data_IF_028043873888
#
_entry.id   IF_028043873888
#
_cell.length_a   1.000
_cell.length_b   1.000
_cell.length_c   1.000
_cell.angle_alpha   90.00
_cell.angle_beta   90.00
_cell.angle_gamma   90.00
#
_symmetry.space_group_name_H-M   'P 1'
#
loop_
_entity.id
_entity.type
_entity.pdbx_description
1 polymer ?
#
# COMPACT_ATOMS: atom_id res chain seq x y z
N UNK A 1 -10.73 2.39 -18.86
CA UNK A 1 -11.47 2.25 -17.69
C UNK A 1 -10.54 0.90 -16.75
N UNK A 2 -9.37 1.43 -16.53
CA UNK A 2 -8.32 0.63 -15.75
C UNK A 2 -8.07 1.37 -14.47
N UNK A 3 -8.67 2.76 -14.49
CA UNK A 3 -8.37 3.68 -13.20
C UNK A 3 -9.15 2.91 -11.81
N UNK A 4 -10.71 2.35 -12.69
CA UNK A 4 -11.24 1.92 -11.48
C UNK A 4 -11.01 0.17 -10.27
N UNK A 5 -9.99 -0.58 -11.51
CA UNK A 5 -9.90 -2.02 -11.37
C UNK A 5 -8.79 -1.16 -9.89
N UNK A 6 -8.07 -0.60 -10.22
CA UNK A 6 -6.49 -0.13 -9.14
C UNK A 6 -7.19 0.39 -8.33
N UNK A 7 -7.61 1.55 -7.83
CA UNK A 7 -8.65 1.95 -6.89
C UNK A 7 -9.20 1.14 -6.08
N UNK A 8 -9.64 -0.16 -6.32
CA UNK A 8 -10.84 -0.78 -5.91
C UNK A 8 -9.68 -1.78 -4.93
N UNK A 9 -8.23 -2.26 -5.71
CA UNK A 9 -7.77 -2.86 -5.14
C UNK A 9 -6.45 -2.53 -4.18
N UNK A 10 -6.29 -1.13 -4.50
CA UNK A 10 -5.46 -0.03 -3.63
C UNK A 10 -6.68 -0.06 -2.07
N UNK A 11 -7.78 0.29 -2.24
CA UNK A 11 -9.18 0.17 -1.12
C UNK A 11 -9.01 -1.15 -0.76
N UNK A 12 -9.10 -2.01 -0.97
CA UNK A 12 -9.31 -3.11 -0.53
C UNK A 12 -7.65 -3.87 0.00
N UNK A 13 -6.78 -3.29 -0.29
CA UNK A 13 -5.20 -3.37 0.71
C UNK A 13 -5.15 -2.21 1.91
N UNK A 14 -6.01 -1.41 1.44
CA UNK A 14 -5.66 -0.59 2.90
C UNK A 14 -6.94 -1.17 3.97
N UNK A 15 -7.97 -1.52 3.51
CA UNK A 15 -8.76 -2.43 4.27
C UNK A 15 -8.00 -3.53 5.24
N UNK A 16 -7.81 -4.29 4.53
CA UNK A 16 -6.83 -5.39 5.24
C UNK A 16 -5.63 -4.79 5.99
N UNK A 17 -4.83 -3.52 6.11
CA UNK A 17 -3.84 -3.03 6.71
C UNK A 17 -4.81 -2.79 7.46
N UNK A 18 -6.03 -1.84 7.62
CA UNK A 18 -6.75 -1.40 8.83
C UNK A 18 -7.18 -2.32 9.38
N UNK A 19 -7.93 -3.47 9.44
CA UNK A 19 -8.51 -4.64 9.77
C UNK A 19 -7.08 -5.42 10.58
N UNK A 20 -6.30 -5.30 9.98
CA UNK A 20 -4.61 -5.65 11.14
C UNK A 20 -4.22 -5.12 11.95
N UNK A 21 -4.14 -4.05 11.62
CA UNK A 21 -3.52 -2.58 12.79
C UNK A 21 -4.78 -2.24 13.50
N UNK A 22 -5.90 -2.49 13.50
CA UNK A 22 -7.12 -1.65 14.10
C UNK A 22 -7.03 -0.27 13.61
N UNK A 23 -8.30 0.22 13.89
CA UNK A 23 -8.68 1.56 13.53
C UNK A 23 -7.70 2.18 14.01
N UNK A 24 -7.30 2.87 14.85
CA UNK A 24 -6.52 4.11 15.93
C UNK A 24 -5.30 3.86 15.32
N UNK A 25 -4.74 2.82 15.32
CA UNK A 25 -3.31 2.40 14.49
C UNK A 25 -3.02 2.89 13.45
N UNK A 26 -4.06 2.31 12.55
CA UNK A 26 -4.01 2.66 11.31
C UNK A 26 -4.35 4.22 10.80
N UNK A 27 -5.10 5.02 11.62
CA UNK A 27 -5.52 6.57 11.45
C UNK A 27 -4.13 7.24 11.96
N UNK A 28 -3.49 7.35 13.15
CA UNK A 28 -2.05 7.45 13.33
C UNK A 28 -1.01 6.99 12.17
N UNK A 29 -0.81 5.67 12.12
CA UNK A 29 -0.09 5.62 11.02
C UNK A 29 0.04 6.33 9.44
N UNK A 30 -1.12 6.34 9.16
CA UNK A 30 -1.80 6.87 7.98
C UNK A 30 -1.11 8.50 7.50
N UNK A 31 -1.95 9.14 9.34
CA UNK A 31 -1.60 10.39 9.44
C UNK A 31 0.26 10.78 9.31
N UNK A 32 1.02 9.75 9.55
CA UNK A 32 2.19 10.10 9.90
C UNK A 32 2.81 9.76 8.66
N UNK A 33 2.61 9.27 7.82
CA UNK A 33 3.02 9.00 6.79
C UNK A 33 2.92 10.19 5.20
N UNK A 34 1.61 10.51 5.73
CA UNK A 34 1.10 12.01 4.82
C UNK A 34 1.94 13.21 5.40
N UNK A 35 1.87 13.04 6.70
CA UNK A 35 2.13 13.90 7.21
C UNK A 35 3.71 14.47 6.63
N UNK A 36 4.66 12.83 6.46
CA UNK A 36 5.99 13.41 7.06
C UNK A 36 7.11 13.18 5.71
N UNK A 37 5.96 12.85 4.92
CA UNK A 37 6.51 12.02 3.51
C UNK A 37 5.83 12.97 2.45
N UNK A 38 4.57 13.18 2.62
CA UNK A 38 3.76 13.67 1.17
C UNK A 38 3.06 14.74 1.36
N UNK A 39 2.86 15.33 2.64
CA UNK A 39 2.53 16.81 3.17
C UNK A 39 0.67 16.64 2.98
N UNK A 40 0.27 17.51 3.72
CA UNK A 40 -1.09 17.26 3.97
C UNK A 40 -2.18 17.86 3.09
N UNK A 41 -1.75 17.88 1.65
CA UNK A 41 -2.52 18.15 0.54
C UNK A 41 -3.03 16.34 -0.02
N UNK A 42 -2.19 15.44 0.05
CA UNK A 42 -2.07 14.01 -0.77
C UNK A 42 -2.70 13.61 0.25
N UNK A 43 -3.71 12.65 0.00
CA UNK A 43 -4.39 11.65 0.47
C UNK A 43 -3.62 10.36 0.19
N UNK A 44 -4.11 9.07 1.14
CA UNK A 44 -3.09 7.82 0.81
C UNK A 44 -3.34 7.01 0.16
N UNK A 45 -4.71 6.97 -0.82
CA UNK A 45 -4.46 6.27 -1.85
C UNK A 45 -3.66 6.91 -3.41
N UNK A 46 -4.12 8.09 -3.40
CA UNK A 46 -3.40 9.38 -4.28
C UNK A 46 -1.51 8.78 -4.07
N UNK A 47 -1.01 8.99 -2.80
CA UNK A 47 0.21 8.50 -2.23
C UNK A 47 0.54 7.18 -3.16
N UNK A 48 -0.16 6.03 -2.66
CA UNK A 48 0.19 4.96 -3.00
C UNK A 48 -0.29 4.78 -4.80
N UNK A 49 -1.05 5.49 -5.59
CA UNK A 49 -1.25 4.91 -6.84
C UNK A 49 0.07 5.91 -7.53
N UNK A 50 0.43 7.13 -7.09
CA UNK A 50 1.23 8.39 -7.77
C UNK A 50 2.53 7.73 -7.47
N UNK A 51 3.12 7.72 -6.35
CA UNK A 51 4.19 7.31 -5.62
C UNK A 51 4.23 6.31 -4.59
N UNK A 52 4.10 5.10 -5.18
CA UNK A 52 4.09 3.63 -4.09
C UNK A 52 5.63 3.66 -3.80
N UNK A 53 6.55 3.66 -4.16
CA UNK A 53 7.70 3.28 -3.54
C UNK A 53 8.40 4.36 -2.54
N UNK A 54 7.46 5.32 -2.11
CA UNK A 54 7.79 6.35 -1.27
C UNK A 54 6.76 6.15 -0.17
N UNK A 55 5.57 5.52 -0.84
CA UNK A 55 4.66 4.60 0.39
C UNK A 55 5.14 3.36 1.17
N UNK A 56 5.31 2.83 0.34
CA UNK A 56 6.28 1.95 0.73
C UNK A 56 7.45 1.70 1.76
N UNK A 57 8.75 2.72 1.49
CA UNK A 57 9.63 3.28 2.22
C UNK A 57 9.18 3.88 3.48
N UNK A 58 7.72 4.72 3.28
CA UNK A 58 7.66 5.07 4.96
C UNK A 58 6.98 4.53 5.62
N UNK A 59 5.88 3.30 5.13
CA UNK A 59 5.64 1.92 5.71
C UNK A 59 6.29 1.70 6.08
N UNK A 60 7.41 1.36 5.56
CA UNK A 60 8.57 0.27 6.24
C UNK A 60 9.54 0.55 7.26
N UNK A 61 9.51 2.32 6.97
CA UNK A 61 10.21 3.17 8.08
C UNK A 61 9.70 3.70 9.42
N UNK A 62 8.38 3.02 9.03
CA UNK A 62 7.48 3.66 10.73
C UNK A 62 7.72 1.99 11.35
N UNK A 63 7.08 1.10 10.69
CA UNK A 63 6.64 0.06 11.01
C UNK A 63 7.91 -1.43 10.80
N UNK A 64 8.78 -0.78 10.60
CA UNK A 64 9.91 -1.95 10.08
C UNK A 64 9.90 -3.20 9.86
N UNK A 65 9.75 -4.69 10.92
CA UNK A 65 9.52 -5.83 10.19
C UNK A 65 8.20 -5.88 9.98
N UNK A 66 7.34 -4.65 10.62
CA UNK A 66 6.29 -5.75 10.88
C UNK A 66 4.81 -4.82 9.86
N UNK A 67 5.60 -3.75 8.96
CA UNK A 67 5.40 -3.14 7.33
C UNK A 67 5.55 -4.01 6.42
N UNK A 68 6.96 -4.96 6.64
CA UNK A 68 6.91 -6.40 5.54
C UNK A 68 5.65 -7.27 5.77
N UNK A 69 5.30 -7.52 7.08
CA UNK A 69 4.51 -8.70 7.18
C UNK A 69 2.96 -7.87 6.71
N UNK A 70 2.67 -6.88 6.97
CA UNK A 70 1.43 -6.28 6.77
C UNK A 70 1.10 -6.04 5.48
N UNK A 71 2.24 -5.62 4.73
CA UNK A 71 2.27 -5.17 3.01
C UNK A 71 2.59 -7.25 2.56
N UNK A 72 2.91 -8.00 2.67
CA UNK A 72 3.40 -9.22 2.00
C UNK A 72 1.80 -9.80 2.33
N UNK A 73 1.10 -9.82 3.39
CA UNK A 73 -0.50 -10.18 3.70
C UNK A 73 -1.31 -9.74 3.10
N UNK A 74 -1.16 -8.22 3.13
CA UNK A 74 -2.77 -7.90 2.08
C UNK A 74 -2.29 -7.46 0.80
N UNK A 75 -0.92 -7.96 0.59
CA UNK A 75 -1.07 -8.28 -1.35
C UNK A 75 -1.53 -9.43 -1.85
N UNK A 76 -0.99 -10.64 -0.83
CA UNK A 76 -1.51 -12.13 -0.78
C UNK A 76 -2.96 -12.15 -0.58
N UNK A 77 -3.72 -11.22 -0.18
CA UNK A 77 -5.18 -11.47 0.00
C UNK A 77 -5.80 -10.63 -0.91
N UNK A 78 -4.96 -9.56 -2.05
CA UNK A 78 -5.99 -8.89 -2.84
C UNK A 78 -5.04 -8.86 -4.24
N UNK A 79 -4.07 -9.47 -4.17
CA UNK A 79 -3.20 -9.79 -5.80
C UNK A 79 -3.97 -10.55 -6.41
N UNK A 80 -4.90 -10.26 -7.87
CA UNK A 80 -5.19 -10.91 -8.60
C UNK A 80 -3.98 -12.17 -8.83
N UNK A 81 -4.70 -13.72 -9.22
CA UNK A 81 -3.83 -14.73 -9.82
C UNK A 81 -2.71 -14.37 -10.83
N UNK A 82 -3.29 -13.43 -11.64
CA UNK A 82 -2.69 -13.50 -12.76
C UNK A 82 -1.39 -12.00 -12.87
N UNK A 83 -1.56 -12.02 -11.69
CA UNK A 83 0.08 -10.98 -11.36
C UNK A 83 1.15 -11.72 -11.08
N UNK A 84 0.50 -12.91 -9.98
CA UNK A 84 1.76 -14.07 -9.75
C UNK A 84 3.13 -13.19 -8.77
N UNK A 85 3.20 -12.15 -8.33
CA UNK A 85 3.86 -11.68 -7.85
C UNK A 85 3.46 -11.50 -6.05
N UNK A 86 4.28 -12.00 -5.68
CA UNK A 86 4.84 -12.13 -3.95
C UNK A 86 5.93 -10.71 -3.64
N UNK A 87 5.10 -10.13 -2.60
CA UNK A 87 5.86 -9.05 -2.10
C UNK A 87 6.87 -9.56 -0.53
N UNK A 88 8.17 -9.81 -1.14
CA UNK A 88 9.25 -9.90 -0.59
C UNK A 88 10.50 -9.01 0.33
N UNK A 89 10.20 -8.34 -0.81
CA UNK A 89 11.09 -6.91 -0.16
C UNK A 89 11.06 -5.80 -0.93
N UNK A 90 11.93 -4.67 -0.43
CA UNK A 90 11.14 -3.11 -0.93
C UNK A 90 11.39 -3.23 -2.24
N UNK A 91 10.58 -2.32 -2.55
CA UNK A 91 10.43 -2.48 -4.40
C UNK A 91 9.30 -3.25 -4.62
N UNK A 92 9.46 -4.46 -4.34
CA UNK A 92 7.97 -5.26 -4.73
C UNK A 92 6.73 -4.78 -4.44
N UNK A 93 6.13 -3.84 -3.82
CA UNK A 93 4.99 -2.83 -3.95
C UNK A 93 4.90 -2.06 -5.32
N UNK A 94 5.74 -1.28 -4.95
CA UNK A 94 5.81 -0.29 -6.38
C UNK A 94 5.56 -1.14 -7.72
N UNK A 95 6.63 -2.04 -7.85
CA UNK A 95 6.79 -3.19 -8.70
C UNK A 95 4.99 -4.14 -9.20
N UNK A 96 4.32 -4.27 -8.21
CA UNK A 96 2.94 -4.57 -7.97
C UNK A 96 1.85 -3.29 -8.71
N UNK A 97 2.16 -2.57 -7.88
CA UNK A 97 1.34 -1.13 -8.15
C UNK A 97 1.19 -1.05 -10.01
N UNK A 98 2.55 -1.00 -10.35
CA UNK A 98 2.92 -0.80 -11.67
C UNK A 98 2.47 -1.81 -12.62
N UNK A 99 2.46 -3.28 -12.38
CA UNK A 99 1.86 -4.38 -12.70
C UNK A 99 0.30 -4.35 -12.93
N UNK A 100 -0.29 -3.97 -12.29
CA UNK A 100 -1.89 -3.38 -11.93
C UNK A 100 -2.31 -2.26 -13.04
N UNK A 101 -1.14 -1.35 -13.57
CA UNK A 101 -1.71 -0.04 -14.49
C UNK A 101 -1.72 -0.76 -15.80
N UNK A 102 -0.62 -2.34 -16.35
CA UNK A 102 -0.56 -2.45 -17.43
C UNK A 102 -1.35 -3.80 -17.33
N UNK A 103 -2.81 -4.18 -16.56
CA UNK A 103 -3.28 -5.42 -16.61
C UNK A 103 -4.78 -4.86 -17.17
#
# INVERSE_FOLDING_TARGET
MFQTNISVLVDAMLQNVRATLGREAYDVVMSKIIGDYFGESMDIREAIMCRPELFETAFLELLGQMGIILLSKSLAETCPESIGMQYSKRGDFARYITALYST
#
